data_IF_334090713538
#
_entry.id   IF_334090713538
#
_cell.length_a   1.000
_cell.length_b   1.000
_cell.length_c   1.000
_cell.angle_alpha   90.00
_cell.angle_beta   90.00
_cell.angle_gamma   90.00
#
_symmetry.space_group_name_H-M   'P 1'
#
loop_
_entity.id
_entity.type
_entity.pdbx_description
1 polymer ?
#
# COMPACT_ATOMS: atom_id res chain seq x y z
N UNK A 1 -15.66 -16.41 -65.07
CA UNK A 1 -15.60 -17.81 -65.11
C UNK A 1 -15.97 -18.17 -66.41
N UNK A 2 -14.95 -18.65 -67.32
CA UNK A 2 -15.48 -19.48 -68.47
C UNK A 2 -15.36 -20.94 -68.21
N UNK A 3 -16.18 -21.74 -68.40
CA UNK A 3 -16.62 -22.83 -68.68
C UNK A 3 -15.20 -23.93 -69.09
N UNK A 4 -14.76 -24.68 -68.68
CA UNK A 4 -13.64 -25.58 -69.16
C UNK A 4 -12.09 -24.61 -69.27
N UNK A 5 -11.99 -23.52 -68.51
CA UNK A 5 -10.61 -23.16 -67.84
C UNK A 5 -10.26 -23.05 -65.96
N UNK A 6 -8.83 -23.56 -66.17
CA UNK A 6 -8.47 -24.04 -64.92
C UNK A 6 -8.06 -22.65 -64.36
N UNK A 7 -9.09 -23.02 -62.66
CA UNK A 7 -8.90 -21.30 -62.16
C UNK A 7 -7.57 -21.53 -61.39
N UNK A 8 -6.33 -20.26 -61.64
CA UNK A 8 -5.60 -19.95 -60.87
C UNK A 8 -6.18 -18.86 -59.93
N UNK A 9 -5.60 -19.15 -58.22
CA UNK A 9 -5.40 -18.26 -57.28
C UNK A 9 -4.42 -18.10 -56.48
N UNK A 10 -4.43 -17.24 -56.12
CA UNK A 10 -3.03 -17.01 -55.29
C UNK A 10 -3.39 -16.71 -53.87
N UNK A 11 -3.21 -17.46 -52.81
CA UNK A 11 -3.25 -17.13 -51.07
C UNK A 11 -2.37 -16.68 -50.91
N UNK A 12 -2.15 -15.34 -49.73
CA UNK A 12 -0.97 -15.24 -49.41
C UNK A 12 -1.54 -15.75 -47.52
N UNK A 13 -0.81 -16.21 -46.99
CA UNK A 13 -1.21 -16.61 -45.43
C UNK A 13 0.06 -16.02 -44.69
N UNK A 14 -0.21 -15.53 -43.62
CA UNK A 14 0.96 -15.12 -42.92
C UNK A 14 1.37 -16.45 -41.79
N UNK A 15 2.35 -16.87 -42.25
CA UNK A 15 3.15 -17.65 -41.71
C UNK A 15 4.04 -17.02 -40.33
N UNK A 16 4.25 -17.79 -39.02
CA UNK A 16 5.33 -17.58 -37.77
C UNK A 16 6.79 -18.37 -38.35
N UNK A 17 7.36 -18.05 -38.94
CA UNK A 17 8.58 -17.94 -39.27
C UNK A 17 9.10 -18.94 -38.14
N UNK A 18 10.02 -20.27 -39.48
CA UNK A 18 10.69 -21.22 -38.41
C UNK A 18 11.99 -20.22 -37.78
N UNK A 19 12.30 -20.44 -36.30
CA UNK A 19 13.26 -19.88 -36.52
C UNK A 19 14.18 -20.80 -35.24
N UNK A 20 15.65 -20.88 -35.45
CA UNK A 20 16.45 -21.34 -34.59
C UNK A 20 16.57 -20.37 -33.45
N UNK A 21 16.60 -21.42 -31.83
CA UNK A 21 16.86 -20.69 -30.63
C UNK A 21 18.15 -20.61 -30.86
N UNK A 22 19.22 -19.61 -30.69
CA UNK A 22 20.47 -19.33 -30.50
C UNK A 22 20.56 -20.31 -29.06
N UNK A 23 22.20 -20.85 -29.26
CA UNK A 23 22.37 -21.45 -27.72
C UNK A 23 22.74 -20.47 -26.71
N UNK A 24 21.75 -21.04 -25.73
CA UNK A 24 21.37 -19.80 -24.52
C UNK A 24 21.79 -20.62 -23.20
N UNK A 25 22.84 -21.58 -23.46
CA UNK A 25 22.83 -22.32 -22.43
C UNK A 25 24.63 -21.30 -22.12
N UNK A 26 25.04 -20.72 -22.70
CA UNK A 26 25.97 -19.91 -22.44
C UNK A 26 25.69 -18.44 -21.98
N UNK A 27 24.45 -18.19 -21.86
CA UNK A 27 23.68 -17.01 -21.39
C UNK A 27 23.67 -17.17 -19.61
N UNK A 28 24.37 -17.39 -19.17
CA UNK A 28 24.61 -17.42 -17.99
C UNK A 28 24.61 -15.98 -17.18
N UNK A 29 23.75 -15.47 -16.50
CA UNK A 29 23.93 -13.93 -16.38
C UNK A 29 24.65 -14.23 -15.22
N UNK A 30 26.03 -12.96 -15.00
CA UNK A 30 26.47 -13.71 -13.72
C UNK A 30 26.24 -12.47 -12.59
N UNK A 31 25.26 -13.47 -11.75
CA UNK A 31 24.33 -13.12 -10.74
C UNK A 31 25.74 -12.98 -9.80
N UNK A 32 25.91 -11.33 -9.38
CA UNK A 32 26.46 -11.14 -8.23
C UNK A 32 25.56 -12.08 -7.06
N UNK A 33 26.71 -12.60 -6.58
CA UNK A 33 25.77 -13.47 -4.85
C UNK A 33 25.01 -11.90 -3.98
N UNK A 34 24.01 -12.53 -3.87
CA UNK A 34 23.40 -11.30 -2.84
C UNK A 34 23.69 -11.54 -1.81
N UNK A 35 24.82 -10.67 -1.21
CA UNK A 35 24.77 -10.45 0.48
C UNK A 35 24.05 -10.47 1.41
N UNK A 36 23.41 -11.08 1.91
CA UNK A 36 22.34 -10.60 2.73
C UNK A 36 23.23 -9.71 4.04
N UNK A 37 22.76 -7.98 4.41
CA UNK A 37 23.58 -7.53 5.37
C UNK A 37 22.91 -7.78 6.60
N UNK A 38 23.14 -7.22 7.72
CA UNK A 38 22.83 -7.27 9.25
C UNK A 38 21.66 -6.37 8.90
N UNK A 39 22.10 -5.28 8.56
CA UNK A 39 21.24 -4.07 8.40
C UNK A 39 19.75 -4.11 7.70
N UNK A 40 19.67 -6.02 6.92
CA UNK A 40 18.57 -5.72 6.03
C UNK A 40 17.65 -6.77 7.07
N UNK A 41 18.76 -7.74 7.88
CA UNK A 41 17.98 -8.84 8.70
C UNK A 41 17.12 -7.71 9.73
N UNK A 42 17.86 -6.68 10.52
CA UNK A 42 17.35 -5.85 11.49
C UNK A 42 15.81 -5.38 10.62
N UNK A 43 16.12 -4.87 9.55
CA UNK A 43 15.00 -4.49 8.68
C UNK A 43 13.67 -5.19 8.63
N UNK A 44 14.17 -6.63 8.14
CA UNK A 44 12.90 -7.26 8.39
C UNK A 44 12.46 -7.97 9.67
N UNK A 45 13.30 -8.28 10.76
CA UNK A 45 12.78 -8.46 12.11
C UNK A 45 11.78 -7.54 12.67
N UNK A 46 12.05 -5.83 12.14
CA UNK A 46 11.36 -4.67 12.72
C UNK A 46 10.03 -4.80 11.80
N UNK A 47 10.01 -5.38 10.76
CA UNK A 47 8.82 -5.31 9.57
C UNK A 47 8.32 -6.23 10.24
N UNK A 48 8.43 -7.61 10.41
CA UNK A 48 7.92 -8.75 11.09
C UNK A 48 7.22 -8.43 12.35
N UNK A 49 7.94 -7.47 13.42
CA UNK A 49 7.50 -7.13 14.51
C UNK A 49 6.00 -6.52 14.23
N UNK A 50 6.14 -5.80 13.60
CA UNK A 50 4.99 -4.67 13.38
C UNK A 50 3.94 -5.08 13.09
N UNK A 51 4.01 -6.20 12.18
CA UNK A 51 2.94 -7.31 11.63
C UNK A 51 2.47 -7.93 12.35
N UNK A 52 3.33 -8.22 13.46
CA UNK A 52 2.54 -9.17 14.58
C UNK A 52 2.31 -8.28 15.53
N UNK A 53 1.78 -6.70 15.49
CA UNK A 53 1.71 -6.39 16.82
C UNK A 53 0.30 -6.23 16.97
N UNK A 54 -0.03 -6.25 17.85
CA UNK A 54 -1.07 -6.23 19.04
C UNK A 54 -1.83 -4.44 18.61
N UNK A 55 -3.25 -4.61 18.15
CA UNK A 55 -4.00 -3.32 18.82
C UNK A 55 -4.84 -3.17 19.43
N UNK A 56 -4.60 -2.02 20.55
CA UNK A 56 -4.84 -1.99 21.64
C UNK A 56 -5.80 -0.42 21.63
N UNK A 57 -6.99 -0.91 22.09
CA UNK A 57 -8.20 0.52 21.80
C UNK A 57 -7.70 1.20 23.20
N UNK A 58 -7.84 2.65 23.03
CA UNK A 58 -7.40 3.41 24.10
C UNK A 58 -8.13 4.76 24.34
N UNK A 59 -8.99 5.14 25.44
CA UNK A 59 -9.79 6.07 25.51
C UNK A 59 -8.82 7.60 25.93
N UNK A 60 -8.31 8.09 24.78
CA UNK A 60 -7.39 9.17 25.24
C UNK A 60 -7.37 9.95 23.62
N UNK A 61 -7.24 11.49 23.86
CA UNK A 61 -7.00 12.09 22.22
C UNK A 61 -5.53 11.12 21.73
N UNK A 62 -5.88 11.58 20.09
CA UNK A 62 -4.97 10.96 18.85
C UNK A 62 -3.70 11.79 18.92
N UNK A 63 -2.68 10.61 19.01
CA UNK A 63 -1.48 11.41 19.09
C UNK A 63 -0.75 10.69 17.70
N UNK A 64 0.30 10.85 17.42
CA UNK A 64 1.46 10.14 16.48
C UNK A 64 1.77 8.74 16.70
N UNK A 65 2.12 8.24 15.70
CA UNK A 65 1.50 6.94 15.99
C UNK A 65 0.49 5.87 15.81
N UNK A 66 -0.53 7.00 16.71
CA UNK A 66 -2.07 5.84 16.76
C UNK A 66 -2.42 5.33 15.32
N UNK A 67 -3.54 4.27 15.23
CA UNK A 67 -4.30 3.73 14.46
C UNK A 67 -5.49 4.69 14.66
N UNK A 68 -6.04 4.90 14.02
CA UNK A 68 -7.57 5.92 14.08
C UNK A 68 -8.24 4.99 13.23
N UNK A 69 -9.35 4.26 13.73
CA UNK A 69 -10.51 4.06 12.74
C UNK A 69 -11.89 5.12 12.88
N UNK A 70 -12.18 5.30 11.79
CA UNK A 70 -12.63 6.90 11.46
C UNK A 70 -13.53 6.62 9.96
N UNK A 71 -14.82 7.27 10.00
CA UNK A 71 -15.26 7.40 8.69
C UNK A 71 -15.45 9.04 8.05
N UNK A 72 -15.01 9.05 6.63
CA UNK A 72 -14.85 10.21 5.96
C UNK A 72 -15.63 10.50 5.01
N UNK A 73 -16.26 11.73 5.39
CA UNK A 73 -17.03 12.22 4.07
C UNK A 73 -16.22 13.69 3.93
N UNK A 74 -15.86 13.81 2.57
CA UNK A 74 -15.24 14.65 1.45
C UNK A 74 -16.42 15.69 0.27
N UNK A 75 -15.85 16.58 0.22
CA UNK A 75 -16.70 17.52 -0.65
C UNK A 75 -15.55 18.32 -0.92
N UNK A 76 -15.80 18.74 -2.86
CA UNK A 76 -15.32 20.15 -3.26
C UNK A 76 -16.14 20.75 -3.88
N UNK A 77 -15.96 22.08 -3.43
CA UNK A 77 -16.96 22.95 -4.04
C UNK A 77 -18.38 22.82 -3.96
N UNK A 78 -18.79 21.80 -2.76
CA UNK A 78 -20.51 21.56 -1.97
C UNK A 78 -20.33 20.52 -2.80
N UNK A 79 -19.82 19.74 -3.74
CA UNK A 79 -20.36 18.85 -4.55
C UNK A 79 -19.71 17.26 -3.51
N UNK A 80 -20.30 16.67 -3.58
CA UNK A 80 -19.47 15.19 -3.29
C UNK A 80 -18.46 14.51 -3.64
N UNK A 81 -17.22 14.12 -3.07
CA UNK A 81 -15.55 13.50 -3.00
C UNK A 81 -15.68 12.17 -3.16
N UNK A 82 -16.53 11.45 -3.68
CA UNK A 82 -17.06 9.55 -3.69
C UNK A 82 -15.29 8.99 -3.28
N UNK A 83 -14.21 9.61 -4.51
CA UNK A 83 -13.34 8.72 -4.40
C UNK A 83 -12.18 9.25 -2.58
N UNK A 84 -12.91 10.07 -1.71
CA UNK A 84 -12.08 10.39 -1.16
C UNK A 84 -12.90 9.70 0.15
N UNK A 85 -14.04 9.54 0.12
CA UNK A 85 -15.19 9.04 0.91
C UNK A 85 -14.97 7.70 1.78
N UNK A 86 -15.16 7.27 2.76
CA UNK A 86 -15.36 6.29 3.04
C UNK A 86 -16.16 5.81 4.67
N UNK A 87 -16.76 4.91 4.41
CA UNK A 87 -17.50 4.97 5.68
C UNK A 87 -17.11 4.19 6.76
N UNK A 88 -16.07 3.49 6.53
CA UNK A 88 -14.81 2.77 7.57
C UNK A 88 -13.55 2.95 6.87
N UNK A 89 -12.86 3.59 7.39
CA UNK A 89 -11.04 3.86 6.77
C UNK A 89 -9.87 3.74 8.28
N UNK A 90 -8.85 2.87 8.20
CA UNK A 90 -8.05 2.70 9.46
C UNK A 90 -6.83 4.06 8.82
N UNK A 91 -6.69 4.40 9.45
CA UNK A 91 -5.60 5.69 9.67
C UNK A 91 -4.89 5.79 10.67
N UNK A 92 -3.42 5.56 9.95
CA UNK A 92 -2.06 5.56 10.91
C UNK A 92 -1.87 7.12 11.07
N UNK A 93 -1.78 7.51 11.91
CA UNK A 93 -1.19 8.83 12.41
C UNK A 93 0.43 9.02 11.98
N UNK A 94 0.76 10.16 11.10
CA UNK A 94 2.48 10.36 11.32
C UNK A 94 2.88 9.33 9.50
N UNK A 95 2.17 8.83 9.01
CA UNK A 95 2.42 7.60 7.93
C UNK A 95 2.61 8.74 6.79
N UNK A 96 2.10 9.69 6.65
CA UNK A 96 2.58 10.61 5.73
C UNK A 96 2.03 9.78 4.18
N UNK A 97 0.56 9.26 4.69
CA UNK A 97 -0.04 8.73 3.24
C UNK A 97 -0.94 9.01 2.64
N UNK A 98 -1.33 10.05 3.40
CA UNK A 98 -2.63 11.42 3.15
C UNK A 98 -2.14 12.44 3.25
N UNK A 99 -3.14 13.62 2.58
CA UNK A 99 -2.77 14.56 2.20
C UNK A 99 -2.10 15.46 3.18
N UNK A 100 -1.21 15.89 3.24
CA UNK A 100 -0.45 17.16 4.10
C UNK A 100 -1.52 17.59 4.89
N UNK A 101 -1.20 17.86 5.91
CA UNK A 101 -2.50 18.26 7.04
C UNK A 101 -3.71 17.27 7.59
N UNK A 102 -3.82 16.71 7.09
CA UNK A 102 -4.68 15.30 7.34
C UNK A 102 -4.69 15.16 8.49
N UNK A 103 -3.69 14.24 8.37
CA UNK A 103 -3.23 13.39 9.49
C UNK A 103 -3.31 13.89 10.78
N UNK A 104 -2.18 15.35 10.80
CA UNK A 104 -2.42 16.42 11.47
C UNK A 104 -3.31 17.21 12.06
N UNK A 105 -4.48 16.94 11.46
CA UNK A 105 -5.75 17.43 12.03
C UNK A 105 -6.41 16.92 12.55
N UNK A 106 -6.28 15.21 12.82
CA UNK A 106 -6.41 14.43 13.63
C UNK A 106 -5.96 14.79 15.09
N UNK A 107 -4.78 15.08 15.35
CA UNK A 107 -4.01 15.09 16.31
C UNK A 107 -4.97 15.75 17.59
N UNK A 108 -4.78 15.10 18.68
CA UNK A 108 -5.39 15.81 19.60
C UNK A 108 -7.05 15.47 20.00
N UNK A 109 -7.75 14.86 19.04
CA UNK A 109 -9.25 14.38 18.50
C UNK A 109 -9.73 13.69 19.57
N UNK A 110 -10.83 13.43 20.42
CA UNK A 110 -11.07 12.18 20.93
C UNK A 110 -12.08 11.63 19.96
N UNK A 111 -12.04 9.62 20.90
CA UNK A 111 -12.83 9.20 20.54
C UNK A 111 -14.70 9.51 19.85
N UNK A 112 -15.45 9.19 19.04
CA UNK A 112 -16.50 9.70 19.30
C UNK A 112 -16.82 11.24 18.76
N UNK A 113 -15.64 12.05 18.31
CA UNK A 113 -15.68 13.12 17.99
C UNK A 113 -15.18 13.65 15.98
N UNK A 114 -16.15 14.58 15.77
CA UNK A 114 -15.97 14.98 14.02
C UNK A 114 -15.07 15.89 14.08
N UNK A 115 -14.45 15.59 13.20
CA UNK A 115 -13.22 16.73 12.42
C UNK A 115 -13.31 17.11 11.69
N UNK A 116 -13.61 18.58 11.87
CA UNK A 116 -13.67 19.47 10.06
C UNK A 116 -12.92 19.86 9.25
N UNK A 117 -11.89 20.02 8.62
CA UNK A 117 -10.93 20.14 8.10
C UNK A 117 -11.26 20.70 6.43
N UNK A 118 -10.55 22.11 5.76
CA UNK A 118 -10.53 22.24 4.57
C UNK A 118 -8.26 22.16 4.43
N UNK A 119 -8.82 21.17 3.25
CA UNK A 119 -7.32 20.84 2.54
C UNK A 119 -7.15 20.87 1.25
N UNK A 120 -6.37 21.86 0.76
CA UNK A 120 -5.82 21.71 -0.87
C UNK A 120 -5.13 20.56 -1.23
N UNK A 121 -6.22 20.22 -2.17
CA UNK A 121 -5.32 19.16 -3.11
C UNK A 121 -4.11 19.69 -3.87
N UNK A 122 -3.09 18.53 -3.71
CA UNK A 122 -1.78 18.85 -4.55
C UNK A 122 -2.00 19.16 -5.90
N UNK A 123 -0.95 20.00 -6.85
CA UNK A 123 -0.76 19.99 -7.93
C UNK A 123 0.14 18.58 -9.03
N UNK A 124 0.48 17.65 -7.88
CA UNK A 124 0.19 16.23 -8.57
C UNK A 124 -0.88 15.50 -8.32
N UNK A 125 -1.91 16.16 -8.16
CA UNK A 125 -3.46 14.86 -7.65
C UNK A 125 -3.35 14.28 -9.25
N UNK A 126 -3.84 13.46 -9.28
CA UNK A 126 -4.06 12.46 -10.45
C UNK A 126 -5.04 12.77 -11.62
N UNK A 127 -5.71 13.37 -10.60
CA UNK A 127 -7.45 13.97 -11.17
C UNK A 127 -6.87 15.33 -11.43
N UNK A 128 -6.50 15.77 -13.49
CA UNK A 128 -6.15 16.98 -13.49
C UNK A 128 -7.44 18.42 -12.96
N UNK A 129 -8.48 17.99 -13.26
CA UNK A 129 -9.58 18.77 -12.94
C UNK A 129 -9.56 19.35 -11.00
N UNK A 130 -9.20 18.59 -10.08
CA UNK A 130 -9.18 18.53 -9.08
C UNK A 130 -8.00 19.03 -8.63
N UNK A 131 -6.60 19.55 -9.01
CA UNK A 131 -5.81 19.84 -8.77
C UNK A 131 -5.73 21.61 -8.01
N UNK A 132 -5.09 21.02 -7.04
CA UNK A 132 -5.08 23.19 -6.60
C UNK A 132 -6.18 23.52 -5.80
N UNK A 133 -7.50 22.79 -5.67
CA UNK A 133 -9.02 22.99 -5.46
C UNK A 133 -9.11 22.97 -3.60
N UNK A 134 -9.90 23.36 -3.64
CA UNK A 134 -10.05 23.00 -1.75
C UNK A 134 -11.00 21.96 -1.48
N UNK A 135 -10.67 20.93 -0.76
CA UNK A 135 -11.63 20.01 -0.03
C UNK A 135 -12.24 19.82 1.00
N UNK A 136 -13.20 19.85 1.64
CA UNK A 136 -13.77 20.08 2.93
C UNK A 136 -13.74 18.71 3.11
N UNK A 137 -13.03 18.13 4.08
CA UNK A 137 -12.98 16.77 5.06
C UNK A 137 -13.84 17.27 6.24
N UNK A 138 -14.60 16.18 6.59
CA UNK A 138 -15.62 15.68 7.81
C UNK A 138 -15.32 14.65 8.28
N UNK A 139 -14.24 14.36 9.22
CA UNK A 139 -13.87 13.01 9.98
C UNK A 139 -14.61 12.36 10.86
N UNK A 140 -15.52 11.26 11.22
CA UNK A 140 -16.06 11.22 12.63
C UNK A 140 -15.20 10.02 12.62
N UNK A 141 -14.55 9.99 14.04
CA UNK A 141 -13.72 9.29 14.68
C UNK A 141 -14.73 8.24 15.45
N UNK A 142 -14.33 7.30 15.10
CA UNK A 142 -15.03 5.82 15.76
C UNK A 142 -13.76 5.32 16.97
N UNK A 143 -12.56 5.02 16.86
CA UNK A 143 -11.98 4.44 17.61
C UNK A 143 -10.66 4.51 17.46
N UNK A 144 -9.71 5.01 18.61
CA UNK A 144 -8.39 5.05 18.66
C UNK A 144 -7.98 3.80 19.03
N UNK A 145 -6.97 3.03 18.44
CA UNK A 145 -5.83 2.08 18.87
C UNK A 145 -4.51 2.01 18.46
N UNK A 146 -3.88 1.84 19.42
CA UNK A 146 -2.49 2.06 19.64
C UNK A 146 -1.68 0.74 19.32
N UNK A 147 -0.65 0.45 18.66
CA UNK A 147 -0.17 -0.35 18.10
C UNK A 147 0.98 -0.59 19.32
N UNK A 148 0.90 -1.65 19.77
CA UNK A 148 1.49 -2.50 21.33
C UNK A 148 2.67 -3.38 20.33
N UNK A 149 3.51 -2.97 19.91
CA UNK A 149 4.75 -3.95 19.40
C UNK A 149 5.42 -5.41 20.46
N UNK A 150 5.01 -6.69 20.04
CA UNK A 150 5.75 -7.31 20.97
C UNK A 150 7.48 -7.45 21.14
N UNK A 151 8.26 -7.65 22.09
CA UNK A 151 9.54 -8.00 22.51
C UNK A 151 10.06 -8.76 21.57
N UNK A 152 11.47 -8.85 21.17
CA UNK A 152 12.22 -9.36 20.10
C UNK A 152 12.83 -10.55 20.86
N UNK A 153 11.84 -11.83 21.36
CA UNK A 153 13.07 -12.59 22.47
C UNK A 153 12.40 -14.13 21.45
N UNK A 154 12.80 -15.14 22.04
CA UNK A 154 12.83 -16.16 21.49
C UNK A 154 10.90 -16.73 21.75
N UNK A 155 10.29 -16.46 22.46
CA UNK A 155 8.83 -16.39 22.09
C UNK A 155 8.34 -15.75 20.72
N UNK A 156 9.09 -14.52 20.41
CA UNK A 156 8.31 -13.72 19.33
C UNK A 156 8.89 -14.91 18.00
N UNK A 157 10.31 -15.19 18.13
CA UNK A 157 10.52 -16.65 17.07
C UNK A 157 9.58 -17.58 17.09
N UNK A 158 8.94 -18.02 18.21
CA UNK A 158 8.07 -19.71 17.83
C UNK A 158 6.52 -18.89 17.29
N UNK A 159 6.19 -17.89 17.94
CA UNK A 159 5.23 -17.25 17.38
C UNK A 159 4.79 -17.43 16.07
N UNK A 160 6.34 -16.75 15.03
CA UNK A 160 6.27 -16.41 13.83
C UNK A 160 6.32 -18.17 12.87
N UNK A 161 7.02 -19.11 13.24
CA UNK A 161 7.10 -20.37 12.71
C UNK A 161 7.99 -21.36 14.00
N UNK A 162 8.47 -22.48 13.00
CA UNK A 162 8.71 -23.59 13.63
C UNK A 162 10.58 -23.03 13.44
N UNK A 163 10.75 -21.95 14.53
CA UNK A 163 11.99 -21.35 15.31
C UNK A 163 12.05 -21.62 16.99
N UNK A 164 12.83 -22.23 17.47
CA UNK A 164 13.21 -22.31 19.11
C UNK A 164 13.79 -20.96 19.36
N UNK A 165 14.46 -19.94 18.73
CA UNK A 165 15.35 -19.13 19.14
C UNK A 165 15.25 -17.70 18.04
N UNK A 166 14.98 -16.85 18.76
CA UNK A 166 15.34 -15.76 17.74
C UNK A 166 16.91 -15.76 17.07
N UNK A 167 17.70 -16.32 17.38
CA UNK A 167 19.22 -16.62 16.57
C UNK A 167 18.38 -17.59 15.24
N UNK A 168 17.26 -18.38 15.32
CA UNK A 168 17.29 -19.22 14.52
C UNK A 168 16.10 -18.41 13.23
N UNK A 169 15.63 -17.43 13.33
CA UNK A 169 15.30 -16.59 12.97
C UNK A 169 16.17 -15.88 12.07
N UNK A 170 17.57 -15.29 12.63
CA UNK A 170 17.82 -14.61 11.98
C UNK A 170 18.94 -15.06 10.95
N UNK A 171 19.03 -16.72 10.88
CA UNK A 171 20.27 -16.98 10.18
C UNK A 171 19.20 -17.58 8.34
#
# INVERSE_FOLDING_TARGET
FKENEPITFAVEVECIPDFELADYSELVPDLEKAEITEKEVVQTLENLRKESAYYRSVDRPVQDGDFVTCSVDATIEGQPFEEATHQEIIIEVGSKRYLPGFEEGLIGAEAGATQEMDLTLPDDYPVEERRGKQAHFSVAIKEIKVQDLPELDDDFAKDLGDFETLADLKD
#
